data_IF_587771717973
#
_entry.id   IF_587771717973
#
_cell.length_a   1.000
_cell.length_b   1.000
_cell.length_c   1.000
_cell.angle_alpha   90.00
_cell.angle_beta   90.00
_cell.angle_gamma   90.00
#
_symmetry.space_group_name_H-M   'P 1'
#
loop_
_entity.id
_entity.type
_entity.pdbx_description
1 polymer ?
#
# COMPACT_ATOMS: atom_id res chain seq x y z
N UNK A 1 -65.09 42.75 3.16
CA UNK A 1 -65.42 43.00 4.72
C UNK A 1 -63.96 41.63 4.82
N UNK A 2 -63.32 41.97 5.28
CA UNK A 2 -63.12 41.32 6.42
C UNK A 2 -62.74 40.37 7.05
N UNK A 3 -61.18 40.02 6.98
CA UNK A 3 -60.62 39.13 8.65
C UNK A 3 -61.11 38.07 9.17
N UNK A 4 -60.66 36.72 9.49
CA UNK A 4 -59.66 36.77 10.18
C UNK A 4 -58.43 35.45 10.23
N UNK A 5 -57.31 35.62 10.09
CA UNK A 5 -56.39 34.05 9.91
C UNK A 5 -56.42 33.71 11.27
N UNK A 6 -56.15 32.23 11.97
CA UNK A 6 -55.39 32.08 12.67
C UNK A 6 -54.11 30.85 12.21
N UNK A 7 -52.94 31.47 12.16
CA UNK A 7 -51.45 31.31 12.69
C UNK A 7 -51.36 30.04 13.79
N UNK A 8 -51.25 28.95 12.96
CA UNK A 8 -50.18 28.02 13.99
C UNK A 8 -48.88 28.56 13.89
N UNK A 9 -48.61 28.80 15.18
CA UNK A 9 -46.78 29.09 15.62
C UNK A 9 -46.17 28.50 15.08
N UNK A 10 -44.63 28.52 14.36
CA UNK A 10 -43.90 27.54 13.64
C UNK A 10 -43.34 26.79 14.53
N UNK A 11 -43.33 27.06 15.96
CA UNK A 11 -42.67 26.10 17.12
C UNK A 11 -43.41 24.61 17.33
N UNK A 12 -44.63 24.76 16.91
CA UNK A 12 -45.07 23.48 16.89
C UNK A 12 -45.14 22.55 15.98
N UNK A 13 -44.86 22.70 14.05
CA UNK A 13 -44.06 22.39 13.32
C UNK A 13 -42.69 21.48 13.76
N UNK A 14 -41.69 22.46 14.69
CA UNK A 14 -40.49 22.24 14.28
C UNK A 14 -40.31 20.86 15.73
N UNK A 15 -41.11 21.07 16.74
CA UNK A 15 -40.95 20.02 17.72
C UNK A 15 -41.55 18.44 17.70
N UNK A 16 -42.98 18.87 16.27
CA UNK A 16 -43.39 17.29 16.07
C UNK A 16 -41.73 16.58 15.36
N UNK A 17 -41.13 17.66 14.55
CA UNK A 17 -40.15 17.38 13.48
C UNK A 17 -39.41 16.83 14.07
N UNK A 18 -39.08 17.61 15.63
CA UNK A 18 -37.66 16.68 16.06
C UNK A 18 -37.79 15.34 16.97
N UNK A 19 -39.40 15.14 17.20
CA UNK A 19 -39.60 14.36 18.29
C UNK A 19 -39.56 12.86 16.90
N UNK A 20 -39.66 13.05 15.60
CA UNK A 20 -39.50 12.10 14.51
C UNK A 20 -38.26 11.61 14.71
N UNK A 21 -36.74 12.54 14.88
CA UNK A 21 -35.78 12.77 14.32
C UNK A 21 -35.07 11.78 15.70
N UNK A 22 -35.64 12.13 16.78
CA UNK A 22 -35.04 11.17 18.25
C UNK A 22 -36.09 10.15 18.28
N UNK A 23 -37.11 9.80 17.64
CA UNK A 23 -37.19 8.25 17.54
C UNK A 23 -36.63 7.33 16.58
N UNK A 24 -35.88 7.64 15.58
CA UNK A 24 -35.14 7.02 14.51
C UNK A 24 -33.90 7.22 15.20
N UNK A 25 -33.31 7.66 16.58
CA UNK A 25 -31.72 7.52 17.12
C UNK A 25 -31.71 6.63 18.16
N UNK A 26 -31.74 5.20 18.37
CA UNK A 26 -31.90 4.39 19.39
C UNK A 26 -30.20 4.42 19.70
N UNK A 27 -29.92 5.00 20.69
CA UNK A 27 -28.67 5.24 21.69
C UNK A 27 -28.56 4.02 22.23
N UNK A 28 -27.55 2.94 22.81
CA UNK A 28 -27.37 2.24 23.44
C UNK A 28 -26.09 2.52 23.92
N UNK A 29 -26.07 3.69 25.02
CA UNK A 29 -24.85 3.24 25.96
C UNK A 29 -25.37 4.23 26.83
N UNK A 30 -25.08 3.08 28.48
CA UNK A 30 -25.26 3.43 29.57
C UNK A 30 -24.01 4.27 30.32
N UNK A 31 -24.07 4.68 31.10
CA UNK A 31 -23.04 5.47 32.53
C UNK A 31 -22.29 6.93 31.57
N UNK A 32 -22.85 8.13 31.94
CA UNK A 32 -22.72 9.33 32.60
C UNK A 32 -23.48 9.56 33.66
N UNK A 33 -23.21 9.84 35.43
CA UNK A 33 -23.56 10.72 36.10
C UNK A 33 -23.48 12.40 35.97
N UNK A 34 -24.82 12.49 36.03
CA UNK A 34 -25.09 14.09 35.95
C UNK A 34 -24.74 14.81 37.06
N UNK A 35 -23.69 15.61 37.13
CA UNK A 35 -23.52 16.42 38.06
C UNK A 35 -24.32 18.10 38.29
N UNK A 36 -25.20 18.25 39.12
CA UNK A 36 -25.49 19.20 39.41
C UNK A 36 -25.18 20.11 39.58
N UNK A 37 -25.52 21.55 38.78
CA UNK A 37 -25.09 22.85 39.54
C UNK A 37 -26.34 23.67 39.67
N UNK A 38 -26.54 24.81 40.82
CA UNK A 38 -27.49 25.46 41.00
C UNK A 38 -27.69 26.85 40.56
N UNK A 39 -28.55 27.00 40.86
CA UNK A 39 -29.44 28.74 40.33
C UNK A 39 -28.35 29.70 40.16
N UNK A 40 -28.09 30.58 39.13
CA UNK A 40 -27.98 31.65 38.96
C UNK A 40 -27.54 32.43 37.91
N UNK A 41 -27.86 33.30 37.12
CA UNK A 41 -27.30 33.80 35.82
C UNK A 41 -27.71 34.19 35.31
N UNK A 42 -28.10 35.41 34.28
CA UNK A 42 -29.08 35.81 33.43
C UNK A 42 -27.66 35.64 32.09
N UNK A 43 -27.37 35.05 31.24
CA UNK A 43 -26.70 35.09 30.04
C UNK A 43 -27.36 34.90 28.77
N UNK A 44 -27.94 36.00 27.98
CA UNK A 44 -28.86 36.01 26.73
C UNK A 44 -27.81 35.76 25.65
N UNK A 45 -28.92 35.44 24.63
CA UNK A 45 -28.80 35.36 23.48
C UNK A 45 -27.39 35.14 22.28
N UNK A 46 -25.79 35.13 22.84
CA UNK A 46 -25.29 34.92 22.15
C UNK A 46 -24.06 33.82 21.34
N UNK A 47 -25.35 32.23 21.80
CA UNK A 47 -24.81 31.06 22.33
C UNK A 47 -25.40 30.67 21.06
N UNK A 48 -27.32 30.85 20.93
CA UNK A 48 -28.25 30.77 20.22
C UNK A 48 -27.93 31.45 18.48
N UNK A 49 -27.26 32.53 18.48
CA UNK A 49 -26.85 33.00 17.00
C UNK A 49 -25.14 32.34 16.70
N UNK A 50 -25.04 32.01 17.75
CA UNK A 50 -23.14 31.04 17.10
C UNK A 50 -23.65 29.81 16.02
N UNK A 51 -24.68 29.40 17.10
CA UNK A 51 -24.93 27.95 16.71
C UNK A 51 -26.22 27.77 15.25
N UNK A 52 -26.81 28.91 15.58
CA UNK A 52 -27.29 29.24 13.88
C UNK A 52 -26.66 29.52 12.79
N UNK A 53 -25.52 30.77 12.84
CA UNK A 53 -24.33 31.11 12.02
C UNK A 53 -24.00 29.90 11.29
N UNK A 54 -23.16 28.71 12.27
CA UNK A 54 -22.72 27.59 11.76
C UNK A 54 -23.70 26.22 11.03
N UNK A 55 -24.80 25.92 11.80
CA UNK A 55 -25.81 25.23 10.76
C UNK A 55 -26.03 26.09 9.49
N UNK A 56 -26.15 27.33 9.59
CA UNK A 56 -26.37 28.19 7.90
C UNK A 56 -25.13 27.75 7.01
N UNK A 57 -24.21 28.01 7.45
CA UNK A 57 -23.00 28.03 6.86
C UNK A 57 -22.64 26.76 6.77
N UNK A 58 -23.24 25.68 7.17
CA UNK A 58 -22.93 23.92 6.36
C UNK A 58 -24.11 23.43 5.52
N UNK A 59 -24.91 24.05 5.39
CA UNK A 59 -25.89 24.21 4.68
C UNK A 59 -25.47 24.68 3.18
N UNK A 60 -25.13 25.79 3.30
CA UNK A 60 -24.67 26.59 2.43
C UNK A 60 -23.57 25.95 1.13
N UNK A 61 -22.23 25.39 2.23
CA UNK A 61 -21.20 24.37 1.56
C UNK A 61 -21.88 23.25 1.53
N UNK A 62 -23.11 22.57 1.80
CA UNK A 62 -23.90 21.73 0.81
C UNK A 62 -24.58 21.69 -0.18
N UNK A 63 -25.06 22.94 -0.64
CA UNK A 63 -25.37 23.57 -2.12
C UNK A 63 -24.52 23.80 -2.84
N UNK A 64 -23.35 23.97 -2.37
CA UNK A 64 -22.37 24.96 -3.34
C UNK A 64 -21.69 23.52 -4.03
N UNK A 65 -21.61 22.43 -3.27
CA UNK A 65 -20.94 21.03 -3.57
C UNK A 65 -21.67 20.17 -4.54
N UNK A 66 -23.51 20.69 -4.45
CA UNK A 66 -24.29 19.80 -5.65
C UNK A 66 -24.63 20.64 -6.39
N UNK A 67 -23.59 21.57 -7.07
CA UNK A 67 -23.65 22.47 -8.04
C UNK A 67 -22.89 22.12 -9.54
N UNK A 68 -22.49 20.96 -9.48
CA UNK A 68 -21.70 20.82 -10.41
C UNK A 68 -21.85 18.70 -10.93
N UNK A 69 -23.03 18.69 -10.78
CA UNK A 69 -23.62 17.14 -11.24
C UNK A 69 -24.33 16.84 -12.17
N UNK A 70 -24.54 17.43 -13.01
CA UNK A 70 -25.32 17.53 -14.42
C UNK A 70 -25.35 17.98 -15.75
N UNK A 71 -24.23 17.41 -16.16
CA UNK A 71 -24.42 17.12 -17.89
C UNK A 71 -23.80 15.79 -18.12
N UNK A 72 -24.46 14.98 -18.57
CA UNK A 72 -24.29 14.35 -19.54
C UNK A 72 -25.57 12.89 -19.80
N UNK A 73 -26.68 13.40 -20.09
CA UNK A 73 -27.43 12.59 -20.24
C UNK A 73 -27.64 12.40 -21.98
N UNK A 74 -27.40 11.73 -22.98
CA UNK A 74 -27.85 11.50 -23.46
C UNK A 74 -28.22 9.86 -24.64
N UNK A 75 -29.78 9.78 -24.94
CA UNK A 75 -30.59 9.09 -24.70
C UNK A 75 -29.98 7.74 -25.76
N UNK A 76 -30.23 6.27 -25.49
CA UNK A 76 -30.75 5.60 -26.45
C UNK A 76 -31.62 4.32 -25.77
N UNK A 77 -33.05 4.67 -26.43
CA UNK A 77 -33.38 3.27 -26.33
C UNK A 77 -33.62 1.97 -27.12
N UNK A 78 -33.13 0.82 -26.58
CA UNK A 78 -34.28 -0.23 -27.30
C UNK A 78 -34.22 -1.90 -26.98
N UNK A 79 -35.08 -2.56 -26.15
CA UNK A 79 -35.79 -3.72 -26.04
C UNK A 79 -35.23 -4.57 -24.90
N UNK A 80 -36.28 -5.26 -24.22
CA UNK A 80 -36.18 -6.67 -23.29
C UNK A 80 -36.17 -7.73 -24.39
N UNK A 81 -35.37 -8.24 -24.00
CA UNK A 81 -35.18 -9.57 -24.21
C UNK A 81 -34.24 -10.70 -23.54
N UNK A 82 -35.01 -11.85 -22.34
CA UNK A 82 -34.49 -13.22 -21.79
C UNK A 82 -32.93 -13.09 -21.19
N UNK A 83 -32.40 -13.17 -19.95
CA UNK A 83 -31.53 -14.03 -19.39
C UNK A 83 -30.33 -13.94 -18.92
N UNK A 84 -30.02 -13.72 -17.88
CA UNK A 84 -28.90 -13.14 -16.97
C UNK A 84 -27.83 -12.31 -17.68
N UNK A 85 -27.97 -11.47 -16.93
CA UNK A 85 -26.68 -10.11 -16.97
C UNK A 85 -26.40 -10.41 -15.97
N UNK A 86 -24.65 -10.88 -16.26
CA UNK A 86 -23.30 -11.06 -15.26
C UNK A 86 -22.95 -9.57 -15.44
N UNK A 87 -23.06 -8.95 -14.28
CA UNK A 87 -22.32 -7.75 -13.83
C UNK A 87 -21.12 -7.32 -14.33
N UNK A 88 -20.99 -7.29 -15.62
CA UNK A 88 -19.15 -6.78 -16.15
C UNK A 88 -19.19 -4.90 -15.74
N UNK A 89 -18.61 -4.62 -14.91
CA UNK A 89 -18.34 -3.34 -14.68
C UNK A 89 -17.37 -2.71 -15.58
N UNK A 90 -17.75 -2.93 -16.81
CA UNK A 90 -16.52 -2.32 -17.64
C UNK A 90 -16.34 -0.39 -17.41
N UNK A 91 -15.59 0.02 -16.51
CA UNK A 91 -14.77 1.18 -16.00
C UNK A 91 -14.04 1.18 -17.25
N UNK A 92 -13.84 1.86 -18.02
CA UNK A 92 -13.03 2.54 -19.26
C UNK A 92 -11.72 2.11 -17.97
N UNK A 93 -10.76 1.62 -18.92
CA UNK A 93 -9.17 2.11 -18.57
C UNK A 93 -8.76 3.26 -17.32
N UNK A 94 -8.98 3.10 -16.60
CA UNK A 94 -8.15 4.25 -15.51
C UNK A 94 -6.89 5.38 -16.10
N UNK A 95 -6.09 4.79 -16.92
CA UNK A 95 -5.11 5.32 -17.82
C UNK A 95 -5.36 5.91 -18.70
N UNK A 96 -7.10 6.54 -19.35
CA UNK A 96 -7.09 7.59 -20.27
C UNK A 96 -7.63 9.08 -19.80
N UNK A 97 -7.29 9.17 -18.43
CA UNK A 97 -6.71 10.45 -18.18
C UNK A 97 -5.54 11.21 -18.36
N UNK A 98 -5.28 12.15 -19.42
CA UNK A 98 -4.24 12.87 -19.83
C UNK A 98 -4.15 13.74 -18.66
N UNK A 99 -3.88 13.36 -17.05
CA UNK A 99 -3.29 14.08 -16.01
C UNK A 99 -1.73 14.12 -16.21
N UNK A 100 -1.11 15.06 -16.25
CA UNK A 100 0.60 15.67 -16.82
C UNK A 100 0.98 14.96 -15.57
N UNK A 101 1.22 14.04 -15.35
CA UNK A 101 1.82 13.46 -14.21
C UNK A 101 3.33 13.61 -14.15
N UNK A 102 3.67 14.79 -15.33
CA UNK A 102 4.90 15.03 -15.18
C UNK A 102 5.00 16.39 -14.50
N UNK A 103 4.17 17.05 -14.04
CA UNK A 103 3.95 18.18 -13.27
C UNK A 103 3.20 17.74 -12.16
N UNK A 104 3.13 16.35 -11.62
CA UNK A 104 2.70 16.23 -11.07
C UNK A 104 4.11 15.37 -10.06
N UNK A 105 4.60 14.81 -10.74
CA UNK A 105 6.24 14.17 -10.29
C UNK A 105 7.18 15.19 -10.28
N UNK A 106 7.39 16.37 -10.94
CA UNK A 106 8.45 17.76 -10.57
C UNK A 106 7.69 17.83 -8.97
N UNK A 107 6.54 17.84 -8.57
CA UNK A 107 6.48 18.51 -7.16
C UNK A 107 7.08 17.20 -6.07
N UNK A 108 7.23 16.36 -6.37
CA UNK A 108 7.64 15.33 -5.77
C UNK A 108 9.04 15.28 -5.69
N UNK A 109 9.69 15.46 -6.73
CA UNK A 109 11.08 14.98 -7.47
C UNK A 109 12.43 16.08 -6.54
N UNK A 110 12.00 16.96 -5.66
CA UNK A 110 12.97 17.53 -5.51
C UNK A 110 12.63 17.43 -3.60
N UNK A 111 13.55 17.06 -3.01
CA UNK A 111 13.59 17.28 -1.35
C UNK A 111 14.84 18.02 -0.95
N UNK A 112 15.03 18.48 -0.43
CA UNK A 112 16.21 19.52 0.05
C UNK A 112 17.11 18.86 0.47
N UNK A 113 16.81 18.08 1.54
CA UNK A 113 18.23 17.17 2.27
C UNK A 113 18.81 16.09 1.24
N UNK A 114 17.95 16.01 0.23
CA UNK A 114 18.27 14.25 -0.54
C UNK A 114 19.30 15.51 -1.63
N UNK A 115 18.55 17.06 -2.05
CA UNK A 115 19.05 17.19 -3.08
C UNK A 115 20.53 18.13 -2.24
N UNK A 116 20.78 18.09 -1.30
CA UNK A 116 21.47 18.44 -0.66
C UNK A 116 23.22 16.84 -0.60
N UNK A 117 22.41 16.01 -0.21
CA UNK A 117 23.17 14.59 -0.09
C UNK A 117 23.52 14.37 -1.64
N UNK A 118 22.92 14.35 -2.39
CA UNK A 118 22.96 14.00 -3.84
C UNK A 118 24.02 14.83 -4.85
N UNK A 119 23.84 16.18 -4.18
CA UNK A 119 25.21 17.36 -5.00
C UNK A 119 26.12 16.79 -4.45
N UNK A 120 26.31 16.87 -2.61
CA UNK A 120 27.33 16.08 -1.97
C UNK A 120 28.41 14.96 -2.86
N UNK A 121 27.49 13.90 -3.48
CA UNK A 121 27.59 12.79 -3.73
C UNK A 121 28.56 12.98 -5.09
N UNK A 122 28.08 13.87 -5.75
CA UNK A 122 28.22 14.07 -7.26
C UNK A 122 29.78 15.17 -7.20
N UNK A 123 29.70 16.09 -6.26
CA UNK A 123 31.12 16.64 -6.02
C UNK A 123 32.17 15.78 -5.27
N UNK A 124 31.62 14.67 -4.54
CA UNK A 124 32.74 13.67 -4.68
C UNK A 124 33.20 12.53 -5.04
N UNK A 125 32.01 12.27 -6.23
CA UNK A 125 32.46 11.30 -7.46
C UNK A 125 33.43 12.20 -8.66
N UNK A 126 33.67 13.74 -8.42
CA UNK A 126 34.52 14.58 -9.21
C UNK A 126 35.62 14.16 -9.22
N UNK A 127 35.99 14.77 -7.48
CA UNK A 127 37.30 15.08 -7.25
C UNK A 127 37.72 12.93 -6.88
N UNK A 128 39.23 13.38 -7.25
CA UNK A 128 39.96 11.71 -7.64
C UNK A 128 39.98 11.37 -5.94
N UNK A 129 39.24 12.25 -4.77
CA UNK A 129 39.70 11.86 -3.67
C UNK A 129 39.18 10.29 -2.89
N UNK A 130 39.22 10.31 -1.79
CA UNK A 130 38.20 9.07 -1.21
C UNK A 130 37.13 9.61 -0.79
N UNK A 131 36.15 8.53 -1.18
CA UNK A 131 34.98 8.78 -0.91
C UNK A 131 34.39 7.89 0.42
N UNK A 132 33.39 9.21 1.20
CA UNK A 132 33.06 9.43 2.66
C UNK A 132 30.99 9.05 2.33
N UNK A 133 31.09 7.90 2.80
CA UNK A 133 29.37 7.87 3.13
C UNK A 133 29.02 8.29 4.59
N UNK A 134 28.88 9.31 4.96
CA UNK A 134 28.26 9.47 5.98
C UNK A 134 26.88 8.39 6.56
N UNK A 135 26.63 7.95 7.55
CA UNK A 135 25.34 7.17 8.10
C UNK A 135 24.14 8.05 7.86
N UNK A 136 24.57 9.04 8.42
CA UNK A 136 23.55 10.20 8.16
C UNK A 136 22.66 11.08 7.18
N UNK A 137 23.47 9.94 5.79
CA UNK A 137 22.99 10.85 4.26
C UNK A 137 22.20 9.16 4.19
N UNK A 138 22.29 8.12 4.81
CA UNK A 138 21.56 7.27 4.31
C UNK A 138 20.00 7.46 4.50
N UNK A 139 19.05 6.93 3.90
CA UNK A 139 17.76 7.20 4.13
C UNK A 139 16.86 6.41 5.02
N UNK A 140 16.43 6.74 6.53
CA UNK A 140 16.55 6.31 7.46
C UNK A 140 15.72 4.74 7.98
N UNK A 141 16.17 4.30 8.45
CA UNK A 141 14.81 2.72 8.47
C UNK A 141 13.43 3.20 9.10
N UNK A 142 12.77 2.32 8.63
CA UNK A 142 11.14 2.26 9.48
C UNK A 142 10.57 3.50 9.00
N UNK A 143 10.00 4.10 7.82
CA UNK A 143 9.60 4.97 7.30
C UNK A 143 8.30 4.65 7.44
N UNK A 144 7.34 5.42 6.93
CA UNK A 144 5.76 5.20 6.80
C UNK A 144 5.91 4.86 5.30
N UNK A 145 5.47 3.34 5.51
CA UNK A 145 5.35 3.04 4.99
C UNK A 145 3.61 2.06 4.96
N UNK A 146 2.73 2.14 4.08
CA UNK A 146 1.02 1.30 4.27
C UNK A 146 1.69 -0.45 4.28
N UNK A 147 1.36 -1.13 5.29
CA UNK A 147 1.36 -2.69 5.48
C UNK A 147 0.37 -3.25 4.42
N UNK A 148 0.98 -4.12 3.86
CA UNK A 148 0.03 -5.05 3.35
C UNK A 148 0.11 -6.34 4.23
N UNK A 149 -1.11 -7.21 4.77
CA UNK A 149 -0.47 -8.32 5.59
C UNK A 149 -1.63 -8.93 4.93
N UNK A 150 -1.38 -10.11 5.07
CA UNK A 150 -2.30 -11.58 4.44
C UNK A 150 -2.29 -12.26 5.26
N UNK A 151 -4.01 -13.02 5.93
CA UNK A 151 -4.39 -13.40 6.91
C UNK A 151 -4.61 -15.32 6.69
N UNK A 152 -4.57 -15.82 7.30
CA UNK A 152 -5.04 -17.40 7.61
C UNK A 152 -6.02 -17.38 9.11
N UNK A 153 -7.33 -16.88 9.02
CA UNK A 153 -7.79 -17.32 10.27
C UNK A 153 -7.96 -18.39 10.86
N UNK A 154 -8.16 -19.74 10.08
CA UNK A 154 -8.03 -21.28 10.61
C UNK A 154 -6.94 -21.57 11.11
N UNK A 155 -5.78 -20.98 10.32
CA UNK A 155 -4.82 -21.01 11.07
C UNK A 155 -3.86 -20.38 12.30
N UNK A 156 -4.55 -19.45 12.83
CA UNK A 156 -4.10 -18.23 12.87
C UNK A 156 -2.64 -17.79 12.69
N UNK A 157 -2.52 -17.96 11.81
CA UNK A 157 -1.27 -17.59 10.34
C UNK A 157 -0.78 -16.10 9.39
N UNK A 158 -0.37 -15.04 9.74
CA UNK A 158 -0.11 -13.75 8.95
C UNK A 158 1.09 -13.71 8.43
N UNK A 159 0.97 -13.15 7.27
CA UNK A 159 2.39 -13.08 6.53
C UNK A 159 2.47 -11.30 5.90
N UNK A 160 3.27 -10.87 6.14
CA UNK A 160 4.04 -9.28 5.60
C UNK A 160 4.19 -9.62 4.03
N UNK A 161 3.20 -8.74 3.40
CA UNK A 161 3.16 -8.77 1.85
C UNK A 161 4.61 -7.76 1.52
N UNK A 162 5.72 -8.12 1.46
CA UNK A 162 7.00 -7.34 0.77
C UNK A 162 7.10 -7.42 -0.34
N UNK A 163 6.90 -6.27 -1.24
CA UNK A 163 7.10 -5.89 -2.95
C UNK A 163 8.38 -6.71 -3.33
N UNK A 164 8.13 -7.76 -4.08
CA UNK A 164 9.12 -8.49 -5.10
C UNK A 164 10.54 -9.18 -4.24
N UNK A 165 9.28 -10.09 -3.38
CA UNK A 165 10.21 -11.10 -2.52
C UNK A 165 8.41 -12.33 -2.94
N UNK A 166 8.66 -12.76 -3.77
CA UNK A 166 7.25 -14.06 -4.02
C UNK A 166 5.88 -13.52 -3.75
N UNK A 167 5.17 -11.78 -3.82
CA UNK A 167 4.02 -11.33 -3.41
C UNK A 167 2.81 -12.87 -3.63
N UNK A 168 2.99 -12.52 -5.03
CA UNK A 168 2.00 -13.28 -6.12
C UNK A 168 1.90 -14.80 -5.41
N UNK A 169 2.72 -15.58 -5.09
CA UNK A 169 2.81 -16.73 -4.78
C UNK A 169 2.46 -17.14 -3.45
N UNK A 170 2.68 -16.39 -2.76
CA UNK A 170 2.16 -16.25 -1.10
C UNK A 170 1.00 -15.52 -0.92
N UNK A 171 0.63 -14.73 -2.12
CA UNK A 171 -1.13 -14.55 -1.62
C UNK A 171 -1.73 -15.97 -2.17
N UNK A 172 -1.34 -16.72 -2.99
CA UNK A 172 -1.81 -17.70 -3.43
C UNK A 172 -1.57 -19.01 -2.67
N UNK A 173 -0.58 -18.88 -1.58
CA UNK A 173 -1.08 -19.79 -1.11
C UNK A 173 -1.79 -19.69 0.05
N UNK A 174 -2.27 -18.37 0.89
CA UNK A 174 -2.64 -17.87 1.75
C UNK A 174 -4.42 -18.52 1.43
N UNK A 175 -4.69 -18.28 0.04
CA UNK A 175 -5.86 -18.25 -1.05
C UNK A 175 -6.31 -19.35 -0.88
N UNK A 176 -5.26 -20.43 -0.98
CA UNK A 176 -5.58 -21.54 -0.78
C UNK A 176 -5.59 -22.02 0.52
N UNK A 177 -5.12 -21.68 1.07
CA UNK A 177 -5.31 -21.92 3.17
C UNK A 177 -6.63 -21.27 3.34
N UNK A 178 -7.39 -20.26 2.77
CA UNK A 178 -8.80 -20.24 3.71
C UNK A 178 -9.42 -21.04 3.07
N UNK A 179 -9.43 -21.45 1.63
CA UNK A 179 -10.77 -22.42 0.47
C UNK A 179 -9.98 -23.06 -0.59
N UNK A 180 -9.88 -23.98 0.17
CA UNK A 180 -8.95 -25.13 -0.76
C UNK A 180 -9.69 -25.90 -1.60
N UNK A 181 -11.37 -26.13 -1.08
CA UNK A 181 -11.92 -27.02 -2.20
C UNK A 181 -12.18 -26.36 -3.06
N UNK A 182 -12.80 -24.41 -2.84
CA UNK A 182 -13.17 -23.82 -3.59
C UNK A 182 -12.03 -23.13 -5.26
N UNK A 183 -10.83 -23.31 -4.77
CA UNK A 183 -9.59 -22.59 -5.22
C UNK A 183 -9.00 -24.36 -6.37
N UNK A 184 -9.33 -25.63 -5.93
CA UNK A 184 -9.40 -26.57 -6.86
C UNK A 184 -10.45 -26.64 -7.62
N UNK A 185 -11.36 -26.46 -7.09
CA UNK A 185 -12.51 -26.63 -7.88
C UNK A 185 -13.10 -25.56 -9.15
N UNK A 186 -12.04 -24.45 -9.09
CA UNK A 186 -12.25 -23.26 -9.91
C UNK A 186 -10.34 -23.67 -10.89
N UNK A 187 -10.14 -24.72 -10.90
CA UNK A 187 -8.52 -24.92 -11.74
C UNK A 187 -7.41 -24.20 -11.34
N UNK A 188 -7.38 -23.58 -10.00
CA UNK A 188 -6.21 -22.57 -9.76
C UNK A 188 -5.29 -23.58 -9.24
N UNK A 189 -4.07 -23.44 -9.55
CA UNK A 189 -2.93 -23.22 -9.14
C UNK A 189 -2.03 -22.39 -8.31
N UNK A 190 -1.22 -22.36 -7.51
CA UNK A 190 -0.28 -21.62 -6.65
C UNK A 190 0.89 -21.30 -7.31
N UNK A 191 1.42 -22.23 -8.36
CA UNK A 191 2.54 -21.48 -9.40
C UNK A 191 2.47 -20.58 -10.36
N UNK A 192 0.87 -20.89 -10.66
CA UNK A 192 0.23 -19.95 -12.28
C UNK A 192 -0.40 -18.94 -11.76
N UNK A 193 -1.04 -18.69 -10.36
CA UNK A 193 -1.48 -17.39 -10.08
C UNK A 193 -1.21 -16.44 -10.41
N UNK A 194 -1.99 -15.04 -11.06
CA UNK A 194 -1.78 -13.75 -11.53
C UNK A 194 -2.88 -12.85 -10.21
N UNK A 195 -2.17 -12.01 -10.08
CA UNK A 195 -2.44 -11.34 -9.64
C UNK A 195 -3.89 -10.42 -9.35
N UNK A 196 -4.06 -9.92 -10.76
CA UNK A 196 -5.29 -9.47 -11.06
C UNK A 196 -6.21 -10.31 -11.32
N UNK A 197 -6.25 -11.46 -10.66
CA UNK A 197 -7.43 -12.39 -11.30
C UNK A 197 -7.17 -13.55 -10.00
N UNK A 198 -6.80 -13.03 -9.36
CA UNK A 198 -6.33 -13.86 -8.02
C UNK A 198 -7.93 -14.06 -7.50
N UNK A 199 -7.96 -15.63 -6.91
CA UNK A 199 -9.34 -15.81 -7.12
C UNK A 199 -9.70 -15.31 -4.94
N UNK A 200 -9.37 -15.50 -4.51
CA UNK A 200 -9.26 -14.66 -3.68
C UNK A 200 -9.37 -13.44 -3.15
N UNK A 201 -8.93 -12.50 -4.09
CA UNK A 201 -9.20 -11.11 -4.52
C UNK A 201 -8.37 -10.31 -3.33
N UNK A 202 -9.02 -9.77 -2.67
CA UNK A 202 -8.65 -9.28 -1.35
C UNK A 202 -9.43 -9.32 0.12
N UNK A 203 -9.98 -10.46 -0.03
CA UNK A 203 -10.76 -11.32 1.42
C UNK A 203 -9.54 -11.42 2.86
N UNK A 204 -8.26 -11.57 1.91
CA UNK A 204 -7.22 -12.05 3.07
C UNK A 204 -6.47 -10.79 3.52
N UNK A 205 -6.70 -9.43 2.64
CA UNK A 205 -6.19 -8.80 2.62
C UNK A 205 -6.19 -7.69 4.22
N UNK A 206 -5.00 -7.21 4.92
CA UNK A 206 -5.53 -6.25 6.57
C UNK A 206 -4.17 -5.36 6.11
N UNK A 207 -5.07 -4.08 6.53
CA UNK A 207 -3.56 -2.74 6.98
C UNK A 207 -2.72 -2.89 7.99
N UNK A 208 -2.98 -3.68 9.17
CA UNK A 208 -2.49 -3.73 10.48
C UNK A 208 -2.70 -4.96 11.15
N UNK A 209 -1.35 -5.59 11.54
CA UNK A 209 -1.89 -6.97 11.61
C UNK A 209 -2.22 -6.53 13.62
N UNK A 210 -1.98 -5.59 14.61
CA UNK A 210 -2.69 -5.03 15.66
C UNK A 210 -4.50 -4.83 15.73
N UNK A 211 -4.62 -4.39 14.68
CA UNK A 211 -5.64 -4.29 14.40
C UNK A 211 -7.02 -5.47 14.39
N UNK A 212 -6.15 -6.34 13.57
CA UNK A 212 -6.59 -7.66 12.77
C UNK A 212 -6.49 -8.68 14.38
N UNK A 213 -5.97 -8.78 15.32
CA UNK A 213 -5.41 -9.57 16.41
C UNK A 213 -6.47 -9.27 17.69
N UNK A 214 -6.93 -7.71 17.63
CA UNK A 214 -7.64 -6.80 18.54
C UNK A 214 -9.07 -7.42 17.88
N UNK A 215 -9.67 -7.38 16.60
CA UNK A 215 -10.64 -7.73 15.70
C UNK A 215 -11.20 -9.22 16.33
N UNK A 216 -10.10 -9.88 16.31
CA UNK A 216 -10.50 -11.22 16.19
C UNK A 216 -10.19 -11.89 17.80
N UNK A 217 -10.03 -11.14 18.77
CA UNK A 217 -9.80 -11.68 20.23
C UNK A 217 -8.61 -12.67 19.88
N UNK A 218 -7.93 -12.58 18.82
CA UNK A 218 -6.74 -13.85 19.41
C UNK A 218 -5.33 -13.42 18.49
N UNK A 219 -4.38 -14.08 18.76
CA UNK A 219 -2.76 -13.39 18.48
C UNK A 219 -2.44 -14.83 16.98
N UNK A 220 -1.98 -14.44 15.99
CA UNK A 220 -1.57 -14.67 15.24
C UNK A 220 0.14 -14.98 15.01
N UNK A 221 0.33 -16.43 14.84
CA UNK A 221 1.88 -16.71 14.49
C UNK A 221 2.57 -15.92 12.87
N UNK A 222 2.95 -15.04 12.76
CA UNK A 222 3.74 -14.02 12.05
C UNK A 222 5.11 -14.36 11.68
N UNK A 223 4.96 -14.29 9.97
CA UNK A 223 6.01 -14.26 8.93
C UNK A 223 6.40 -13.60 7.90
N UNK A 224 7.53 -13.00 7.81
CA UNK A 224 7.78 -12.05 6.50
C UNK A 224 9.46 -13.11 6.11
N UNK A 225 9.26 -12.82 4.49
CA UNK A 225 10.26 -13.16 3.92
C UNK A 225 10.78 -11.83 3.36
N UNK A 226 12.10 -11.75 3.70
CA UNK A 226 13.23 -10.72 3.30
C UNK A 226 13.71 -11.33 2.64
N UNK A 227 14.30 -10.06 1.74
CA UNK A 227 15.26 -10.74 0.61
C UNK A 227 16.83 -9.58 0.51
N UNK A 228 17.79 -9.68 -0.15
CA UNK A 228 18.74 -8.62 -0.14
C UNK A 228 18.45 -7.70 -1.02
N UNK A 229 18.46 -6.72 -0.73
CA UNK A 229 18.57 -5.28 -0.79
C UNK A 229 18.29 -5.24 -2.27
N UNK A 230 19.83 -5.47 -2.75
CA UNK A 230 20.32 -5.11 -4.20
C UNK A 230 18.98 -6.19 -5.17
N UNK A 231 19.48 -7.15 -5.00
CA UNK A 231 18.60 -8.29 -5.60
C UNK A 231 16.96 -7.99 -5.48
N UNK A 232 16.77 -7.49 -4.49
CA UNK A 232 15.05 -7.13 -4.56
C UNK A 232 15.11 -5.88 -5.08
N UNK A 233 15.82 -4.32 -5.59
CA UNK A 233 15.82 -3.66 -6.19
C UNK A 233 16.12 -3.75 -7.96
N UNK A 234 16.74 -4.66 -8.30
CA UNK A 234 16.93 -5.51 -9.77
C UNK A 234 15.56 -5.89 -10.20
N UNK A 235 14.93 -6.74 -9.41
CA UNK A 235 13.71 -7.24 -9.19
C UNK A 235 12.59 -6.40 -9.74
N UNK A 236 12.61 -5.40 -8.77
CA UNK A 236 11.86 -4.24 -8.94
C UNK A 236 12.25 -3.22 -10.12
N UNK A 237 12.99 -2.81 -10.74
CA UNK A 237 13.26 -2.51 -11.73
C UNK A 237 12.67 -3.18 -13.36
N UNK A 238 13.62 -4.55 -13.23
CA UNK A 238 12.82 -5.44 -14.55
C UNK A 238 11.17 -5.95 -14.50
N UNK A 239 10.83 -5.70 -13.62
CA UNK A 239 9.43 -5.99 -13.48
C UNK A 239 8.29 -4.41 -13.45
N UNK A 240 8.95 -3.51 -12.80
CA UNK A 240 7.98 -2.46 -13.03
C UNK A 240 8.40 -1.48 -14.06
N UNK A 241 9.51 -1.41 -14.58
CA UNK A 241 10.55 -0.51 -15.42
C UNK A 241 10.38 -0.73 -16.98
N UNK A 242 10.86 -2.30 -16.84
CA UNK A 242 11.26 -2.70 -18.11
C UNK A 242 9.67 -3.30 -18.95
N UNK A 243 9.35 -4.40 -17.68
CA UNK A 243 8.40 -5.32 -18.21
C UNK A 243 7.07 -4.97 -18.66
N UNK A 244 6.45 -3.97 -17.43
CA UNK A 244 5.21 -3.62 -17.17
C UNK A 244 4.60 -2.31 -18.27
N UNK A 245 3.88 -3.03 -19.03
CA UNK A 245 3.72 -2.18 -20.51
C UNK A 245 2.00 -0.88 -19.83
N UNK A 246 1.55 -1.45 -18.91
CA UNK A 246 0.27 -0.70 -18.52
C UNK A 246 0.78 0.97 -17.78
N UNK A 247 2.00 1.24 -18.04
CA UNK A 247 2.59 3.00 -17.53
C UNK A 247 2.41 3.35 -18.67
N UNK A 248 2.16 4.41 -18.96
CA UNK A 248 2.61 5.05 -19.87
C UNK A 248 4.37 5.58 -19.92
N UNK A 249 4.66 5.88 -21.27
CA UNK A 249 6.12 5.40 -21.50
C UNK A 249 6.37 6.70 -20.76
N UNK A 250 5.92 7.98 -20.74
CA UNK A 250 6.33 9.36 -20.11
C UNK A 250 6.23 9.31 -18.40
N UNK A 251 5.49 8.50 -17.72
CA UNK A 251 5.70 8.57 -16.51
C UNK A 251 6.21 6.97 -15.66
N UNK A 252 6.61 6.23 -16.57
CA UNK A 252 6.67 4.77 -16.40
C UNK A 252 8.08 5.27 -15.85
N UNK A 253 8.81 4.71 -14.70
CA UNK A 253 10.28 5.26 -13.61
C UNK A 253 10.28 6.30 -13.34
N UNK A 254 9.11 6.78 -12.77
CA UNK A 254 8.70 8.18 -12.80
C UNK A 254 9.90 8.85 -13.27
N UNK A 255 9.24 8.99 -14.71
CA UNK A 255 9.86 9.81 -15.93
C UNK A 255 10.68 9.56 -16.21
N UNK A 256 12.12 8.80 -16.12
CA UNK A 256 13.22 8.50 -16.52
C UNK A 256 13.51 7.46 -17.32
N UNK A 257 12.04 6.89 -17.94
CA UNK A 257 12.29 5.89 -19.12
C UNK A 257 13.66 5.09 -18.84
N UNK A 258 14.48 5.06 -19.28
CA UNK A 258 15.90 3.83 -18.53
C UNK A 258 16.94 3.91 -18.17
N UNK A 259 16.83 5.44 -18.06
CA UNK A 259 18.47 6.43 -17.71
C UNK A 259 18.30 6.25 -15.71
N UNK A 260 18.66 5.15 -15.81
CA UNK A 260 19.48 4.65 -14.39
C UNK A 260 19.77 5.78 -13.20
N UNK A 261 20.58 6.64 -13.56
CA UNK A 261 21.17 7.71 -12.89
C UNK A 261 19.51 8.80 -12.44
N UNK A 262 18.74 9.06 -13.30
CA UNK A 262 17.85 10.08 -13.20
C UNK A 262 16.62 9.39 -12.18
N UNK A 263 16.76 7.71 -12.22
CA UNK A 263 15.70 7.06 -11.54
C UNK A 263 15.89 6.89 -10.37
N UNK A 264 17.31 6.41 -9.79
CA UNK A 264 17.95 6.45 -8.59
C UNK A 264 17.55 7.66 -7.42
N UNK A 265 17.85 9.33 -8.31
CA UNK A 265 18.01 10.30 -7.94
C UNK A 265 16.44 10.47 -7.78
N UNK A 266 15.35 10.34 -8.57
CA UNK A 266 14.15 10.59 -8.17
C UNK A 266 13.28 10.43 -7.17
N UNK A 267 13.87 8.83 -7.24
CA UNK A 267 13.27 7.56 -5.81
C UNK A 267 14.14 7.88 -4.79
N UNK A 268 15.53 8.70 -4.47
CA UNK A 268 15.92 8.87 -3.42
C UNK A 268 15.43 10.33 -3.27
N UNK A 269 14.79 11.28 -4.12
CA UNK A 269 14.07 12.05 -3.41
C UNK A 269 12.71 11.86 -2.99
N UNK A 270 12.20 11.18 -3.53
CA UNK A 270 10.71 10.62 -3.28
C UNK A 270 10.42 10.04 -1.88
N UNK A 271 11.43 9.30 -1.88
CA UNK A 271 11.53 8.54 -0.16
C UNK A 271 11.54 9.31 1.07
N UNK A 272 12.61 10.38 0.65
CA UNK A 272 12.91 10.96 1.44
C UNK A 272 11.90 12.26 1.86
N UNK A 273 10.88 12.60 0.60
CA UNK A 273 9.88 13.33 0.97
C UNK A 273 8.88 12.55 1.56
N UNK A 274 8.84 11.36 1.22
CA UNK A 274 7.71 10.52 2.25
C UNK A 274 8.22 10.16 3.39
N UNK A 275 9.61 10.13 3.75
CA UNK A 275 9.85 9.72 4.94
C UNK A 275 9.25 11.11 5.82
N UNK A 276 9.80 12.15 5.31
CA UNK A 276 10.02 13.58 6.56
C UNK A 276 9.11 14.59 5.77
N UNK A 277 8.35 14.36 5.04
CA UNK A 277 7.34 15.41 4.55
C UNK A 277 5.54 15.31 4.37
N UNK A 278 5.51 13.39 4.46
CA UNK A 278 4.66 12.80 4.82
C UNK A 278 3.17 13.43 3.09
N UNK A 279 4.23 13.16 2.23
CA UNK A 279 3.63 14.38 1.39
C UNK A 279 2.17 13.41 0.29
N UNK A 280 1.59 13.86 0.25
CA UNK A 280 0.18 13.08 -0.42
C UNK A 280 0.93 13.04 -2.10
N UNK A 281 0.57 11.70 -2.30
CA UNK A 281 1.46 10.97 -3.57
C UNK A 281 0.12 10.35 -3.94
N UNK A 282 0.42 10.90 -5.89
CA UNK A 282 -0.18 10.59 -6.41
C UNK A 282 -0.10 8.89 -6.44
N UNK A 283 -1.65 8.05 -6.83
CA UNK A 283 -1.41 6.67 -6.86
C UNK A 283 -0.85 5.99 -7.80
N UNK A 284 -0.08 5.97 -9.19
CA UNK A 284 0.69 5.96 -9.48
C UNK A 284 2.31 6.16 -9.10
N UNK A 285 2.74 7.56 -8.17
CA UNK A 285 3.97 7.44 -7.90
C UNK A 285 3.90 6.54 -6.66
N UNK A 286 2.88 6.13 -5.76
CA UNK A 286 2.71 5.33 -4.48
C UNK A 286 3.06 3.96 -5.00
N UNK A 287 2.25 3.68 -6.62
CA UNK A 287 2.26 2.20 -7.05
C UNK A 287 4.11 2.09 -7.07
N UNK A 288 4.55 2.74 -7.79
CA UNK A 288 6.03 2.76 -7.82
C UNK A 288 6.62 2.73 -6.30
N UNK A 289 6.71 3.98 -5.61
CA UNK A 289 7.44 3.79 -4.48
C UNK A 289 7.44 2.64 -3.54
N UNK A 290 6.02 2.02 -3.06
CA UNK A 290 6.17 0.55 -2.60
C UNK A 290 6.97 -0.62 -3.30
N UNK A 291 7.21 -0.61 -4.13
CA UNK A 291 7.66 -1.63 -5.00
C UNK A 291 9.62 -0.89 -4.80
N UNK A 292 9.78 -0.23 -4.37
CA UNK A 292 10.99 0.20 -4.12
C UNK A 292 11.61 0.88 -2.94
N UNK A 293 10.69 1.33 -1.84
CA UNK A 293 10.95 1.25 -0.83
C UNK A 293 11.93 0.21 0.10
N UNK A 294 12.29 0.96 1.17
CA UNK A 294 13.42 -0.19 2.17
C UNK A 294 12.13 -0.83 2.68
N UNK A 295 12.69 -2.57 2.45
CA UNK A 295 11.50 -3.43 3.11
C UNK A 295 11.42 -3.53 4.55
N UNK A 296 12.43 -2.40 5.30
CA UNK A 296 12.34 -1.87 6.71
C UNK A 296 10.88 -1.02 6.95
N UNK A 297 10.40 -0.26 5.76
CA UNK A 297 9.59 0.29 6.22
C UNK A 297 8.17 -0.22 6.10
N UNK A 298 8.40 -1.25 6.06
CA UNK A 298 7.30 -2.24 5.59
C UNK A 298 6.80 -2.95 7.02
N UNK A 299 5.62 -4.22 6.78
CA UNK A 299 5.35 -4.80 8.12
C UNK A 299 5.26 -3.92 9.75
N UNK A 300 5.48 -3.16 9.98
CA UNK A 300 5.02 -1.76 11.07
C UNK A 300 6.72 -2.74 11.89
N UNK A 301 7.43 -3.06 11.00
CA UNK A 301 8.99 -3.28 11.72
C UNK A 301 9.52 -2.70 12.75
N UNK A 302 9.35 -1.16 12.79
CA UNK A 302 9.65 -0.30 13.77
C UNK A 302 9.61 -1.02 15.09
N UNK A 303 8.30 -1.85 15.34
CA UNK A 303 7.52 -1.89 16.68
C UNK A 303 7.10 -3.53 16.80
N UNK A 304 7.20 -4.39 15.39
CA UNK A 304 6.80 -5.46 15.77
C UNK A 304 7.99 -6.21 15.31
N UNK A 305 9.32 -6.25 14.62
CA UNK A 305 10.37 -6.98 13.86
C UNK A 305 10.29 -8.49 14.83
N UNK A 306 10.92 -8.22 16.00
CA UNK A 306 11.08 -9.28 16.61
C UNK A 306 9.81 -10.61 16.97
N UNK A 307 8.69 -9.73 16.52
CA UNK A 307 7.46 -10.71 16.69
C UNK A 307 7.24 -11.88 14.83
N UNK A 308 8.34 -11.40 14.11
CA UNK A 308 8.08 -12.03 13.05
C UNK A 308 8.98 -13.16 12.68
N UNK A 309 8.68 -14.31 12.57
CA UNK A 309 9.79 -15.60 11.85
C UNK A 309 10.27 -14.83 10.60
N UNK A 310 11.46 -13.97 10.22
CA UNK A 310 12.08 -13.57 9.27
C UNK A 310 12.29 -14.93 8.52
N UNK A 311 12.18 -15.24 6.94
CA UNK A 311 12.11 -15.76 6.37
C UNK A 311 13.51 -15.09 4.68
N UNK A 312 14.50 -15.89 5.03
CA UNK A 312 15.51 -15.16 4.04
C UNK A 312 15.04 -15.94 2.79
N UNK A 313 14.97 -14.59 1.35
CA UNK A 313 14.68 -15.20 0.23
C UNK A 313 16.11 -15.47 -0.56
N UNK A 314 16.40 -16.66 -0.37
CA UNK A 314 17.86 -17.06 -0.90
C UNK A 314 18.52 -17.01 -2.79
N UNK A 315 19.12 -16.49 -2.99
CA UNK A 315 19.83 -16.15 -4.40
C UNK A 315 20.69 -17.13 -5.10
N UNK A 316 19.87 -18.57 -4.57
CA UNK A 316 20.74 -19.35 -5.05
C UNK A 316 20.32 -20.43 -6.20
N UNK A 317 21.14 -21.80 -6.71
CA UNK A 317 20.21 -22.87 -8.27
C UNK A 317 19.25 -23.05 -7.05
N UNK A 318 19.02 -23.92 -5.54
CA UNK A 318 18.29 -24.34 -4.83
C UNK A 318 17.02 -23.67 -4.35
N UNK A 319 17.20 -22.27 -4.56
CA UNK A 319 16.18 -21.27 -4.06
C UNK A 319 15.13 -21.87 -3.75
N UNK A 320 14.10 -22.58 -4.80
CA UNK A 320 12.68 -23.56 -4.62
C UNK A 320 12.92 -24.33 -3.59
N UNK A 321 13.55 -25.28 -3.60
CA UNK A 321 13.96 -26.03 -2.37
C UNK A 321 13.87 -25.68 -0.77
N UNK A 322 15.09 -24.43 -0.53
CA UNK A 322 14.96 -23.60 0.35
C UNK A 322 13.87 -22.73 0.64
N UNK A 323 12.79 -22.59 0.02
CA UNK A 323 11.84 -21.66 0.13
C UNK A 323 10.75 -22.79 0.32
N UNK A 324 10.34 -23.53 -0.29
CA UNK A 324 9.73 -24.49 -0.14
C UNK A 324 9.56 -25.12 1.39
N UNK A 325 10.59 -25.82 2.17
CA UNK A 325 11.07 -26.33 2.91
C UNK A 325 10.98 -25.49 4.49
N UNK A 326 11.33 -23.84 4.46
CA UNK A 326 11.12 -23.16 5.21
C UNK A 326 9.42 -22.53 5.51
N UNK A 327 8.85 -22.51 3.92
CA UNK A 327 7.23 -22.39 4.21
C UNK A 327 6.63 -23.55 4.93
N UNK A 328 6.80 -25.06 4.64
CA UNK A 328 6.81 -26.17 5.44
C UNK A 328 6.97 -26.32 6.48
N UNK A 329 7.71 -25.83 7.06
CA UNK A 329 8.15 -25.64 8.43
C UNK A 329 7.35 -24.41 9.65
N UNK A 330 7.21 -23.43 8.79
CA UNK A 330 6.21 -22.34 9.23
C UNK A 330 4.89 -22.75 9.37
N UNK A 331 4.07 -23.87 8.07
CA UNK A 331 3.01 -23.86 8.25
C UNK A 331 2.46 -25.15 8.97
N UNK A 332 3.77 -26.12 9.12
CA UNK A 332 3.31 -27.52 9.91
C UNK A 332 3.53 -27.02 11.64
N UNK A 333 3.90 -25.89 11.71
CA UNK A 333 3.95 -25.04 12.85
C UNK A 333 3.01 -24.52 13.40
N UNK A 334 2.15 -23.76 12.36
CA UNK A 334 0.53 -23.15 12.03
C UNK A 334 -0.42 -24.80 12.59
N UNK A 335 0.09 -25.73 12.59
CA UNK A 335 -1.34 -26.77 12.51
C UNK A 335 -1.61 -26.88 11.05
N UNK A 336 -1.24 -26.51 9.74
CA UNK A 336 -2.03 -27.13 8.56
C UNK A 336 -1.56 -28.55 8.35
N UNK A 337 -2.61 -29.11 8.16
CA UNK A 337 -2.53 -30.29 7.80
C UNK A 337 -1.54 -30.81 6.45
N UNK A 338 -1.22 -32.31 6.71
CA UNK A 338 0.29 -32.58 5.70
C UNK A 338 -0.19 -32.88 4.69
N UNK A 339 -1.36 -32.98 3.61
CA UNK A 339 -1.67 -33.02 2.57
C UNK A 339 -2.27 -31.48 2.10
N UNK A 340 -2.27 -30.87 2.56
CA UNK A 340 -2.33 -29.08 2.14
C UNK A 340 -0.72 -28.69 2.11
N UNK A 341 -0.19 -29.06 2.96
CA UNK A 341 1.31 -28.85 2.89
C UNK A 341 1.65 -28.91 2.06
N UNK A 342 1.62 -30.28 1.65
CA UNK A 342 2.37 -31.37 0.28
C UNK A 342 2.06 -30.92 -0.83
N UNK A 343 0.77 -30.00 -1.39
CA UNK A 343 0.27 -29.44 -1.99
C UNK A 343 1.36 -28.33 -2.32
N UNK A 344 0.92 -27.23 -1.32
CA UNK A 344 2.02 -26.64 -1.29
C UNK A 344 3.23 -26.34 -1.46
N UNK A 345 3.68 -27.42 -1.01
CA UNK A 345 5.25 -27.53 -1.35
C UNK A 345 5.37 -27.81 -2.43
N UNK A 346 4.76 -28.86 -3.31
CA UNK A 346 4.94 -29.16 -4.86
C UNK A 346 5.09 -27.92 -5.49
N UNK A 347 3.83 -27.34 -5.42
CA UNK A 347 3.62 -25.56 -6.02
C UNK A 347 4.65 -24.86 -6.23
N UNK A 348 5.13 -24.63 -5.36
CA UNK A 348 6.77 -24.06 -4.41
C UNK A 348 7.58 -24.29 -5.37
N UNK A 349 7.66 -25.95 -5.26
CA UNK A 349 9.10 -26.71 -6.34
C UNK A 349 8.59 -26.56 -7.59
N UNK A 350 7.43 -26.08 -7.86
CA UNK A 350 7.53 -25.71 -9.43
C UNK A 350 8.51 -24.75 -9.99
N UNK A 351 8.48 -23.54 -9.19
CA UNK A 351 9.35 -22.39 -9.56
C UNK A 351 8.72 -21.14 -9.70
N UNK A 352 9.19 -20.73 -11.04
CA UNK A 352 9.04 -19.34 -11.13
C UNK A 352 7.35 -18.95 -11.16
N UNK A 353 6.76 -17.84 -11.12
CA UNK A 353 5.47 -17.26 -11.40
C UNK A 353 6.00 -16.27 -12.53
N UNK A 354 4.66 -16.02 -13.02
CA UNK A 354 4.54 -15.30 -14.67
C UNK A 354 5.75 -14.01 -14.59
N UNK A 355 5.36 -13.28 -13.16
CA UNK A 355 6.23 -11.80 -12.89
C UNK A 355 8.02 -12.22 -12.59
N UNK A 356 8.15 -13.79 -12.21
CA UNK A 356 9.45 -13.89 -12.22
C UNK A 356 10.78 -13.05 -13.25
N UNK A 357 11.78 -12.20 -13.14
CA UNK A 357 12.95 -11.40 -13.11
C UNK A 357 14.09 -12.56 -13.40
N UNK A 358 13.98 -13.25 -12.25
CA UNK A 358 15.11 -14.25 -12.47
C UNK A 358 15.73 -14.93 -13.54
N UNK A 359 17.01 -14.46 -13.63
CA UNK A 359 17.90 -15.17 -15.29
C UNK A 359 17.32 -14.57 -16.38
N UNK A 360 16.50 -13.48 -16.58
CA UNK A 360 16.60 -12.66 -17.83
C UNK A 360 17.31 -12.04 -18.40
N UNK A 361 17.79 -11.55 -19.80
CA UNK A 361 18.98 -10.99 -20.02
C UNK A 361 18.65 -9.39 -19.97
N UNK A 362 17.69 -9.25 -19.72
CA UNK A 362 17.38 -8.07 -19.02
C UNK A 362 18.06 -7.76 -17.60
N UNK A 363 17.84 -8.99 -16.52
CA UNK A 363 18.01 -8.36 -15.44
C UNK A 363 19.55 -8.83 -15.57
N UNK A 364 20.37 -9.25 -15.98
CA UNK A 364 22.07 -9.27 -16.22
C UNK A 364 22.50 -7.60 -16.86
N UNK A 365 21.72 -7.53 -17.77
CA UNK A 365 21.96 -5.68 -18.19
C UNK A 365 21.88 -5.03 -17.17
N UNK A 366 21.03 -5.04 -16.52
CA UNK A 366 20.60 -3.88 -15.60
C UNK A 366 21.74 -4.46 -14.35
N UNK A 367 21.58 -5.13 -13.92
CA UNK A 367 23.05 -5.43 -13.17
C UNK A 367 24.58 -5.11 -13.66
N UNK A 368 24.42 -5.00 -14.74
CA UNK A 368 25.80 -4.76 -15.18
C UNK A 368 26.06 -3.46 -15.27
N UNK A 369 24.82 -2.55 -15.58
CA UNK A 369 24.96 -1.15 -15.73
C UNK A 369 24.82 -0.35 -14.31
N UNK A 370 24.31 -0.89 -13.22
CA UNK A 370 24.52 -0.53 -12.28
C UNK A 370 26.17 -0.96 -11.25
N UNK A 371 26.68 -2.05 -11.80
CA UNK A 371 27.56 -2.18 -11.26
C UNK A 371 28.79 -1.42 -11.87
N UNK A 372 28.94 -0.65 -12.91
CA UNK A 372 29.63 -0.14 -13.79
C UNK A 372 29.34 1.64 -13.08
N UNK A 373 28.35 1.59 -12.94
CA UNK A 373 28.02 3.25 -12.47
C UNK A 373 28.31 3.40 -11.26
N UNK A 374 29.18 4.00 -10.37
CA UNK A 374 30.02 4.30 -9.29
C UNK A 374 28.37 5.41 -8.42
N UNK A 375 28.09 6.41 -9.20
CA UNK A 375 27.22 6.76 -8.37
C UNK A 375 25.67 6.50 -8.22
N UNK A 376 25.24 5.28 -9.31
CA UNK A 376 24.29 4.58 -8.79
C UNK A 376 24.52 3.68 -8.20
N UNK A 377 25.41 3.33 -7.87
CA UNK A 377 26.02 2.35 -6.51
C UNK A 377 25.74 2.90 -5.24
N UNK A 378 26.13 3.91 -5.09
CA UNK A 378 26.24 4.86 -4.04
C UNK A 378 24.53 5.72 -3.53
N UNK A 379 24.49 5.93 -4.83
CA UNK A 379 22.56 6.20 -4.00
C UNK A 379 21.78 4.88 -4.07
N UNK A 380 21.96 3.57 -4.29
CA UNK A 380 21.33 2.48 -3.84
C UNK A 380 21.82 2.00 -2.49
N UNK A 381 23.00 2.50 -2.22
CA UNK A 381 23.76 2.12 -0.91
C UNK A 381 23.34 3.09 0.48
N UNK A 382 23.13 4.03 0.11
CA UNK A 382 22.46 5.20 0.79
C UNK A 382 20.76 4.53 1.02
N UNK A 383 20.24 4.33 -0.28
CA UNK A 383 18.77 4.05 -0.16
C UNK A 383 18.47 3.08 0.69
N UNK A 384 19.16 1.38 0.95
CA UNK A 384 19.19 0.30 1.79
C UNK A 384 20.00 0.08 2.42
N UNK A 385 20.96 0.94 3.17
CA UNK A 385 22.21 0.51 4.01
C UNK A 385 21.72 -0.09 5.34
N UNK A 386 20.35 1.03 5.53
CA UNK A 386 19.74 0.05 6.84
C UNK A 386 19.20 -1.34 6.75
N UNK A 387 18.35 -1.47 5.47
CA UNK A 387 18.00 -2.60 5.16
C UNK A 387 18.62 -3.48 5.43
N UNK A 388 20.37 -3.66 5.10
CA UNK A 388 20.95 -4.49 5.10
C UNK A 388 21.28 -4.55 6.60
N UNK A 389 21.69 -3.71 7.86
CA UNK A 389 21.69 -3.65 9.03
C UNK A 389 20.42 -4.49 9.73
N UNK A 390 19.70 -3.87 9.48
CA UNK A 390 18.31 -4.55 10.47
C UNK A 390 18.11 -5.78 10.10
N UNK A 391 18.18 -6.22 8.71
CA UNK A 391 18.09 -7.33 8.54
C UNK A 391 19.30 -8.77 8.63
N UNK A 392 20.63 -8.15 8.90
CA UNK A 392 21.71 -8.86 9.02
C UNK A 392 22.21 -9.52 7.65
N UNK A 393 22.45 -8.48 6.53
CA UNK A 393 22.62 -9.06 5.22
C UNK A 393 24.11 -8.41 5.40
N UNK A 394 25.16 -9.23 4.44
CA UNK A 394 26.27 -8.71 4.32
C UNK A 394 26.40 -7.44 3.54
N UNK A 395 27.05 -6.42 3.97
CA UNK A 395 27.34 -5.17 3.18
C UNK A 395 28.61 -6.05 2.24
N UNK A 396 28.45 -5.99 0.99
CA UNK A 396 29.52 -6.02 -0.24
C UNK A 396 29.88 -4.84 -0.91
N UNK A 397 31.25 -5.51 -0.59
CA UNK A 397 32.03 -4.46 -1.78
C UNK A 397 31.71 -3.87 -3.07
N UNK A 398 31.12 -4.54 -3.95
CA UNK A 398 30.39 -4.40 -5.13
C UNK A 398 29.56 -2.96 -4.89
N UNK A 399 28.78 -2.82 -3.80
CA UNK A 399 27.44 -1.83 -3.82
C UNK A 399 28.94 -0.47 -2.79
N UNK A 400 28.97 -0.86 -1.00
CA UNK A 400 29.77 -0.13 -0.26
C UNK A 400 31.19 0.09 -0.22
N UNK A 401 31.76 -0.20 -1.67
CA UNK A 401 33.22 0.02 -2.07
C UNK A 401 32.82 1.06 -2.67
#
# INVERSE_FOLDING_TARGET
>A
MKFSIFEKSPYVLLNLLLARIASKFRWRNKDYQWVSVSKGDHFGMSFLFRCLFLAISTMLALIIVNVDYSKQTEDYQFEEGSGKTMYLNRRAPWYNKTYDAEIEYRNYAIHPLADTILTSLRRQMESNGTYSMPEMWALPPFGPLRENIVIAPTYNLATCQIEKIMTTVRDAVFCYLSDPIGFEANNRTISSELWKESYCGWSNYRSNIDDVEREMARKYMRFALIRNPFERFLSGYVDKCLNEKNFSPQVRCLGCRYNMRCFVSRLFHLLYGMHYNRTYLAREVWYVARHFAPQSWQCNFKKQLSTYNLIEYPETTNQATMVAEEFDRVLKKAGVPQDMRTIIRRELMKGRSPHSTSKSRARSGVKKMILTDRYVRKVLALMYYFDYIVFGFKLTPSLFD
#
